data_IF_221540794852
#
_entry.id   IF_221540794852
#
_cell.length_a   1.000
_cell.length_b   1.000
_cell.length_c   1.000
_cell.angle_alpha   90.00
_cell.angle_beta   90.00
_cell.angle_gamma   90.00
#
_symmetry.space_group_name_H-M   'P 1'
#
loop_
_entity.id
_entity.type
_entity.pdbx_description
1 polymer ?
#
# COMPACT_ATOMS: atom_id res chain seq x y z
N UNK A 1 6.77 11.36 -14.80
CA UNK A 1 6.12 10.31 -13.97
C UNK A 1 7.31 10.59 -12.58
N UNK A 2 8.60 11.17 -12.66
CA UNK A 2 9.26 11.42 -11.58
C UNK A 2 9.40 13.33 -11.39
N UNK A 3 7.99 13.60 -10.78
CA UNK A 3 8.54 15.29 -10.20
C UNK A 3 9.05 14.94 -8.53
N UNK A 4 9.88 15.74 -8.59
CA UNK A 4 10.47 15.82 -6.69
C UNK A 4 9.34 15.77 -6.14
N UNK A 5 8.18 16.77 -6.54
CA UNK A 5 7.43 16.86 -5.40
C UNK A 5 6.44 15.65 -4.58
N UNK A 6 6.57 14.22 -5.84
CA UNK A 6 5.72 13.15 -5.30
C UNK A 6 6.79 12.12 -5.00
N UNK A 7 8.19 12.16 -4.83
CA UNK A 7 9.14 11.46 -4.64
C UNK A 7 9.02 12.00 -3.05
N UNK A 8 9.19 13.35 -2.42
CA UNK A 8 8.85 13.76 -1.49
C UNK A 8 7.76 13.46 -0.64
N UNK A 9 6.97 13.47 -1.49
CA UNK A 9 5.73 12.80 -0.63
C UNK A 9 5.97 11.41 -0.19
N UNK A 10 5.99 10.71 -1.10
CA UNK A 10 5.98 8.94 -0.56
C UNK A 10 7.17 9.08 0.65
N UNK A 11 8.66 9.63 0.08
CA UNK A 11 9.39 9.43 1.60
C UNK A 11 8.38 10.00 3.12
N UNK A 12 8.05 11.09 2.86
CA UNK A 12 7.00 11.86 3.76
C UNK A 12 6.48 10.90 4.87
N UNK A 13 5.37 10.01 3.32
CA UNK A 13 4.40 8.52 3.75
C UNK A 13 5.44 7.76 4.92
N UNK A 14 6.10 7.78 4.05
CA UNK A 14 7.07 6.19 4.91
C UNK A 14 7.64 6.69 5.82
N UNK A 15 7.87 7.65 6.21
CA UNK A 15 8.54 8.26 7.67
C UNK A 15 7.09 8.65 8.93
N UNK A 16 6.47 8.79 7.85
CA UNK A 16 4.42 9.18 9.10
C UNK A 16 4.26 8.03 9.49
N UNK A 17 4.41 7.04 8.51
CA UNK A 17 4.14 5.29 8.85
C UNK A 17 5.07 4.94 10.12
N UNK A 18 6.31 4.58 10.08
CA UNK A 18 7.61 4.17 10.69
C UNK A 18 7.23 5.08 11.65
N UNK A 19 7.16 6.15 11.73
CA UNK A 19 7.21 7.08 13.54
C UNK A 19 5.97 7.15 14.13
N UNK A 20 4.59 7.02 12.85
CA UNK A 20 3.54 6.70 13.43
C UNK A 20 2.97 5.69 14.18
N UNK A 21 3.56 4.44 13.61
CA UNK A 21 3.47 3.31 14.57
C UNK A 21 4.47 3.28 15.86
N UNK A 22 5.56 3.73 16.21
CA UNK A 22 6.76 4.03 17.07
C UNK A 22 5.34 5.02 18.22
N UNK A 23 5.47 6.52 17.72
CA UNK A 23 4.12 7.18 18.20
C UNK A 23 3.04 6.22 18.57
N UNK A 24 2.16 5.75 17.97
CA UNK A 24 0.89 5.31 18.51
C UNK A 24 0.86 3.72 19.38
N UNK A 25 2.55 3.58 19.68
CA UNK A 25 3.26 2.27 20.45
C UNK A 25 3.57 3.57 21.99
N UNK A 26 3.55 4.99 21.50
CA UNK A 26 4.47 5.93 23.30
C UNK A 26 3.21 6.11 23.51
N UNK A 27 2.11 6.49 22.96
CA UNK A 27 0.59 7.19 23.42
C UNK A 27 0.05 6.31 24.67
N UNK A 28 0.07 5.43 24.66
CA UNK A 28 -0.39 4.29 25.98
C UNK A 28 -2.46 4.31 24.90
N UNK A 29 -2.73 4.60 23.86
CA UNK A 29 -4.02 4.48 23.23
C UNK A 29 -3.99 2.85 23.14
N UNK A 30 -2.86 2.26 22.59
CA UNK A 30 -3.05 1.18 22.07
C UNK A 30 -1.79 -0.19 22.93
N UNK A 31 -2.38 0.63 24.29
CA UNK A 31 -1.80 -0.78 25.51
C UNK A 31 -0.40 0.05 26.20
N UNK A 32 0.24 -0.96 27.48
CA UNK A 32 1.12 -0.22 27.67
C UNK A 32 2.54 -1.24 27.24
N UNK A 33 3.79 -0.58 27.44
CA UNK A 33 4.81 -0.96 26.94
C UNK A 33 5.05 -1.24 28.70
N UNK A 34 5.37 -2.72 29.12
CA UNK A 34 5.62 -3.32 30.82
C UNK A 34 6.66 -4.69 30.21
N UNK A 35 7.13 -5.42 31.38
CA UNK A 35 8.26 -6.23 31.48
C UNK A 35 7.13 -7.12 31.27
N UNK A 36 7.24 -8.28 30.44
CA UNK A 36 6.92 -9.25 30.99
C UNK A 36 7.34 -10.59 31.50
N UNK A 37 6.85 -10.76 32.94
CA UNK A 37 7.42 -11.06 33.70
C UNK A 37 7.99 -12.97 32.95
N UNK A 38 7.04 -13.53 31.82
CA UNK A 38 7.43 -15.20 31.33
C UNK A 38 8.50 -14.84 30.75
N UNK A 39 8.76 -13.96 29.95
CA UNK A 39 9.64 -13.68 28.57
C UNK A 39 10.81 -13.11 29.06
N UNK A 40 10.79 -11.56 30.05
CA UNK A 40 12.34 -11.35 30.56
C UNK A 40 12.15 -10.03 30.05
N UNK A 41 11.21 -10.20 28.87
CA UNK A 41 11.36 -9.08 27.56
C UNK A 41 10.58 -7.86 27.97
N UNK A 42 10.57 -6.31 27.55
CA UNK A 42 10.22 -5.28 27.45
C UNK A 42 9.17 -5.55 26.47
N UNK A 43 7.81 -5.81 26.36
CA UNK A 43 6.70 -6.40 25.53
C UNK A 43 5.68 -5.73 25.39
N UNK A 44 4.84 -5.19 24.32
CA UNK A 44 3.61 -4.35 24.71
C UNK A 44 2.20 -5.94 25.17
N UNK A 45 2.26 -5.45 26.39
CA UNK A 45 1.23 -5.93 27.42
C UNK A 45 -0.32 -5.91 26.86
N UNK A 46 -0.79 -7.07 26.85
CA UNK A 46 -2.52 -6.97 26.75
C UNK A 46 -2.91 -5.97 27.10
N UNK A 47 -4.43 -5.07 27.19
CA UNK A 47 -4.74 -4.35 27.84
C UNK A 47 -5.76 -4.58 29.14
N UNK A 48 -6.19 -4.38 30.18
CA UNK A 48 -7.30 -4.82 31.03
C UNK A 48 -8.08 -5.40 30.20
N UNK A 49 -8.67 -5.78 28.93
CA UNK A 49 -10.00 -6.37 28.62
C UNK A 49 -9.49 -7.00 28.05
N UNK A 50 -8.35 -7.83 28.03
CA UNK A 50 -7.83 -8.86 26.94
C UNK A 50 -7.57 -8.89 25.58
N UNK A 51 -7.46 -7.32 25.06
CA UNK A 51 -7.58 -7.11 23.83
C UNK A 51 -5.69 -6.97 23.43
N UNK A 52 -5.22 -7.73 22.41
CA UNK A 52 -4.00 -7.98 22.18
C UNK A 52 -3.59 -6.36 21.15
N UNK A 53 -2.73 -5.72 21.37
CA UNK A 53 -2.82 -4.33 20.47
C UNK A 53 -1.50 -4.76 19.95
N UNK A 54 -1.03 -5.88 20.25
CA UNK A 54 0.53 -6.44 19.40
C UNK A 54 0.06 -7.14 18.13
N UNK A 55 -1.46 -7.55 18.37
CA UNK A 55 -1.56 -8.38 16.88
C UNK A 55 -2.10 -7.08 16.06
N UNK A 56 -2.89 -5.96 16.28
CA UNK A 56 -3.28 -5.14 15.19
C UNK A 56 -2.31 -4.39 14.35
N UNK A 57 -0.86 -4.24 15.43
CA UNK A 57 0.06 -3.54 14.96
C UNK A 57 1.07 -4.23 13.97
N UNK A 58 1.30 -5.82 14.04
CA UNK A 58 1.48 -6.21 13.38
C UNK A 58 0.48 -6.24 11.63
N UNK A 59 -0.58 -6.74 12.29
CA UNK A 59 -1.35 -6.65 10.96
C UNK A 59 -1.49 -5.64 10.29
N UNK A 60 -1.35 -4.34 10.97
CA UNK A 60 -1.70 -2.22 10.02
C UNK A 60 0.20 -2.88 9.34
N UNK A 61 0.65 -3.50 9.94
CA UNK A 61 2.12 -3.39 9.54
C UNK A 61 2.79 -3.60 8.08
N UNK A 62 1.81 -5.22 7.90
CA UNK A 62 2.37 -5.97 6.99
C UNK A 62 1.08 -6.21 5.76
N UNK A 63 -0.25 -5.87 6.74
CA UNK A 63 -1.63 -5.81 5.52
C UNK A 63 -1.34 -4.54 4.52
N UNK A 64 -0.99 -3.44 5.41
CA UNK A 64 -1.05 -2.37 4.32
C UNK A 64 -0.11 -2.13 3.13
N UNK A 65 1.82 -3.07 3.81
CA UNK A 65 2.68 -2.93 1.94
C UNK A 65 1.60 -4.10 1.00
N UNK A 66 1.21 -4.88 1.66
CA UNK A 66 0.12 -5.99 0.85
C UNK A 66 -0.92 -5.56 -0.10
N UNK A 67 -1.86 -4.60 0.69
CA UNK A 67 -2.68 -3.99 0.23
C UNK A 67 -2.05 -3.10 -1.04
N UNK A 68 -1.10 -2.31 -0.68
CA UNK A 68 -0.93 -1.16 -1.58
C UNK A 68 -0.07 -2.19 -3.03
N UNK A 69 0.60 -3.30 -2.80
CA UNK A 69 1.14 -4.09 -3.80
C UNK A 69 0.36 -4.72 -5.04
N UNK A 70 -0.73 -5.25 -4.19
CA UNK A 70 -1.81 -5.70 -5.03
C UNK A 70 -3.00 -4.90 -5.47
N UNK A 71 -3.10 -3.74 -5.46
CA UNK A 71 -3.90 -2.65 -5.51
C UNK A 71 -2.77 -1.62 -6.90
N UNK A 72 -1.42 -1.07 -6.50
CA UNK A 72 -0.55 -1.23 -7.83
C UNK A 72 -0.45 -1.74 -8.57
N UNK A 73 -0.46 -3.41 -8.96
CA UNK A 73 -0.30 -4.22 -9.80
C UNK A 73 -1.46 -4.21 -10.45
N UNK A 74 -2.96 -4.12 -10.00
CA UNK A 74 -3.68 -4.57 -10.64
C UNK A 74 -4.26 -3.15 -11.52
N UNK A 75 -3.56 -2.00 -10.55
CA UNK A 75 -3.51 -0.63 -11.58
C UNK A 75 -2.80 -1.24 -12.77
N UNK A 76 -1.67 -1.33 -13.04
CA UNK A 76 -0.60 -1.61 -13.72
C UNK A 76 -1.70 -2.34 -15.30
N UNK A 77 -1.78 -3.37 -14.73
CA UNK A 77 -2.57 -4.81 -15.52
C UNK A 77 -3.41 -3.87 -16.03
N UNK A 78 -4.78 -2.76 -15.27
CA UNK A 78 -5.56 -2.21 -16.22
C UNK A 78 -5.16 -1.76 -17.19
N UNK A 79 -4.16 -0.87 -16.89
CA UNK A 79 -3.70 -0.28 -17.87
C UNK A 79 -3.26 -0.21 -18.93
N UNK A 80 -2.16 -1.36 -18.96
CA UNK A 80 -2.02 -2.43 -19.60
C UNK A 80 -2.39 -2.83 -20.92
N UNK A 81 -3.82 -3.54 -20.53
CA UNK A 81 -5.12 -4.02 -21.21
C UNK A 81 -5.39 -3.26 -21.73
N UNK A 82 -6.28 -1.88 -20.97
CA UNK A 82 -6.66 -0.83 -21.77
C UNK A 82 -5.81 -0.41 -23.10
N UNK A 83 -4.46 -0.19 -22.72
CA UNK A 83 -3.84 0.34 -23.69
C UNK A 83 -3.39 -0.36 -24.84
N UNK A 84 -3.60 -1.85 -25.25
CA UNK A 84 -3.19 -3.05 -26.02
C UNK A 84 -4.86 -3.23 -26.61
N UNK A 85 -5.98 -2.69 -25.75
CA UNK A 85 -7.13 -2.95 -26.57
C UNK A 85 -7.05 -1.52 -27.60
N UNK A 86 -6.76 0.08 -26.95
CA UNK A 86 -6.92 0.61 -27.74
C UNK A 86 -6.20 1.30 -28.85
N UNK A 87 -4.69 0.38 -29.03
CA UNK A 87 -3.52 0.57 -30.21
C UNK A 87 -4.39 -0.68 -31.35
N UNK A 88 -4.94 -1.98 -31.09
CA UNK A 88 -5.60 -2.94 -31.80
C UNK A 88 -7.02 -2.03 -32.48
N UNK A 89 -7.61 -1.42 -31.52
CA UNK A 89 -8.91 -0.50 -32.58
C UNK A 89 -8.11 0.17 -33.47
N UNK A 90 -7.28 1.21 -33.14
CA UNK A 90 -6.99 2.33 -34.08
C UNK A 90 -5.86 1.18 -35.23
N UNK A 91 -5.10 0.72 -35.02
CA UNK A 91 -5.20 -0.50 -36.07
C UNK A 91 -6.19 -1.14 -36.86
N UNK A 92 -6.84 -1.69 -36.57
CA UNK A 92 -8.63 -2.07 -37.18
C UNK A 92 -9.41 -0.31 -38.18
N UNK A 93 -8.87 0.43 -37.09
CA UNK A 93 -9.56 1.91 -37.51
C UNK A 93 -8.94 2.22 -38.78
N UNK A 94 -7.85 1.87 -38.79
CA UNK A 94 -6.59 2.54 -40.44
C UNK A 94 -7.11 1.04 -41.11
N UNK A 95 -6.74 0.54 -40.99
CA UNK A 95 -7.25 -1.08 -41.98
C UNK A 95 -8.50 -0.31 -42.70
N UNK A 96 -9.18 -0.37 -41.97
CA UNK A 96 -10.67 0.02 -42.65
C UNK A 96 -10.47 1.33 -43.51
N UNK A 97 -9.81 2.02 -43.19
CA UNK A 97 -9.72 3.41 -44.06
C UNK A 97 -8.93 3.26 -45.02
N UNK A 98 -7.83 2.65 -44.85
CA UNK A 98 -7.43 2.19 -46.15
C UNK A 98 -8.19 1.23 -47.38
N UNK A 99 -8.44 0.28 -46.55
CA UNK A 99 -9.46 -0.52 -47.74
C UNK A 99 -10.57 0.63 -48.41
N UNK A 100 -11.12 1.26 -47.64
CA UNK A 100 -12.32 2.28 -48.42
C UNK A 100 -11.70 3.60 -48.99
N UNK A 101 -10.48 3.79 -48.94
CA UNK A 101 -10.02 4.77 -49.92
C UNK A 101 -9.44 3.83 -51.77
N UNK A 102 -9.70 1.86 -51.53
CA UNK A 102 -9.05 1.96 -52.74
C UNK A 102 -10.23 1.38 -53.48
N UNK A 103 -11.07 1.40 -53.04
CA UNK A 103 -12.82 1.14 -53.52
C UNK A 103 -13.32 2.34 -54.00
#
# INVERSE_FOLDING_TARGET
>A
LYKPKYLILMVLATWIFGFGALVATWFELWGRFGLDPVIGSCTILPDVNGRSPKEFLFILAFLTPCIAIVVCYARIFYIVRKTALKSRRREKATANLVKASLE
#
